data_IF_110011477027
#
_entry.id   IF_110011477027
#
_cell.length_a   1.000
_cell.length_b   1.000
_cell.length_c   1.000
_cell.angle_alpha   90.00
_cell.angle_beta   90.00
_cell.angle_gamma   90.00
#
_symmetry.space_group_name_H-M   'P 1'
#
loop_
_entity.id
_entity.type
_entity.pdbx_description
1 polymer ?
#
# COMPACT_ATOMS: atom_id res chain seq x y z
N UNK A 1 -4.02 3.98 -24.60
CA UNK A 1 -3.47 2.66 -24.80
C UNK A 1 -4.32 2.33 -23.54
N UNK A 2 -5.20 0.78 -23.50
CA UNK A 2 -5.86 0.30 -22.66
C UNK A 2 -4.19 -0.55 -21.97
N UNK A 3 -4.53 -0.47 -20.75
CA UNK A 3 -3.73 -1.04 -19.90
C UNK A 3 -3.74 -2.52 -20.04
N UNK A 4 -3.18 -3.21 -20.28
CA UNK A 4 -2.93 -4.77 -20.30
C UNK A 4 -3.32 -5.32 -18.75
N UNK A 5 -4.33 -6.24 -18.69
CA UNK A 5 -4.53 -6.82 -17.46
C UNK A 5 -3.93 -7.20 -16.46
N UNK A 6 -3.90 -7.57 -15.31
CA UNK A 6 -3.07 -7.84 -14.35
C UNK A 6 -3.29 -10.01 -14.54
N UNK A 7 -2.27 -10.70 -14.97
CA UNK A 7 -2.82 -11.94 -15.02
C UNK A 7 -3.60 -12.25 -13.89
N UNK A 8 -4.84 -13.15 -14.51
CA UNK A 8 -5.48 -13.54 -13.24
C UNK A 8 -5.04 -14.42 -12.78
N UNK A 9 -3.79 -15.51 -12.98
CA UNK A 9 -3.20 -16.58 -12.19
C UNK A 9 -2.34 -16.09 -11.24
N UNK A 10 -2.25 -16.68 -9.67
CA UNK A 10 -0.91 -16.77 -9.15
C UNK A 10 0.19 -17.16 -10.00
N UNK A 11 1.21 -16.30 -10.20
CA UNK A 11 2.46 -17.18 -11.18
C UNK A 11 3.69 -16.25 -10.34
N UNK A 12 4.32 -17.63 -9.70
CA UNK A 12 5.69 -17.37 -9.61
C UNK A 12 6.93 -17.02 -10.85
N UNK A 13 7.26 -15.99 -10.78
CA UNK A 13 8.49 -15.75 -11.98
C UNK A 13 9.99 -16.06 -11.81
N UNK A 14 10.18 -17.35 -10.60
CA UNK A 14 11.72 -17.35 -10.64
C UNK A 14 11.08 -19.16 -10.49
N UNK A 15 11.61 -19.36 -12.05
CA UNK A 15 11.61 -20.76 -12.13
C UNK A 15 12.40 -21.55 -10.63
N UNK A 16 13.54 -20.97 -10.32
CA UNK A 16 14.43 -21.80 -9.56
C UNK A 16 13.62 -22.56 -8.36
N UNK A 17 12.12 -22.30 -7.64
CA UNK A 17 11.17 -22.32 -6.91
C UNK A 17 11.29 -24.07 -6.90
N UNK A 18 10.43 -24.74 -7.92
CA UNK A 18 10.78 -25.72 -8.23
C UNK A 18 11.61 -26.79 -8.42
N UNK A 19 12.87 -26.16 -8.34
CA UNK A 19 13.82 -26.50 -8.30
C UNK A 19 14.77 -27.16 -6.97
N UNK A 20 14.43 -26.53 -5.94
CA UNK A 20 14.51 -26.72 -4.54
C UNK A 20 13.74 -27.66 -3.61
N UNK A 21 14.60 -28.90 -2.93
CA UNK A 21 13.79 -29.93 -2.44
C UNK A 21 13.02 -29.18 -1.04
N UNK A 22 14.32 -28.28 -0.59
CA UNK A 22 13.42 -27.40 0.61
C UNK A 22 13.37 -26.20 0.43
N UNK A 23 12.18 -25.39 0.49
CA UNK A 23 12.33 -23.97 0.70
C UNK A 23 12.30 -23.34 1.79
N UNK A 24 13.13 -22.83 2.83
CA UNK A 24 12.92 -22.30 3.81
C UNK A 24 12.89 -20.76 4.09
N UNK A 25 11.56 -20.22 4.23
CA UNK A 25 11.05 -19.15 4.63
C UNK A 25 11.69 -18.10 5.35
N UNK A 26 12.55 -17.68 5.28
CA UNK A 26 13.78 -17.43 6.83
C UNK A 26 12.89 -16.29 7.76
N UNK A 27 12.46 -15.38 7.11
CA UNK A 27 11.95 -14.09 8.03
C UNK A 27 10.46 -15.33 8.89
N UNK A 28 9.94 -15.97 8.40
CA UNK A 28 9.29 -16.54 8.74
C UNK A 28 9.61 -17.75 10.04
N UNK A 29 10.23 -18.27 9.80
CA UNK A 29 10.81 -19.54 10.18
C UNK A 29 10.18 -20.64 9.59
N UNK A 30 9.66 -20.57 8.65
CA UNK A 30 9.25 -21.88 8.17
C UNK A 30 9.77 -22.28 7.49
N UNK A 31 9.51 -23.64 7.07
CA UNK A 31 9.94 -24.81 5.51
C UNK A 31 9.14 -25.33 5.48
N UNK A 32 9.32 -26.05 4.05
CA UNK A 32 8.39 -25.81 3.29
C UNK A 32 8.57 -27.81 3.52
N UNK A 33 9.30 -28.50 4.05
CA UNK A 33 9.29 -29.58 4.61
C UNK A 33 9.28 -29.92 6.09
N UNK A 34 9.13 -28.69 6.85
CA UNK A 34 8.99 -28.97 7.90
C UNK A 34 7.54 -28.94 8.98
N UNK A 35 6.56 -27.91 7.91
CA UNK A 35 5.12 -27.74 7.69
C UNK A 35 4.05 -27.67 6.27
N UNK A 36 3.29 -28.42 6.79
CA UNK A 36 2.27 -28.91 6.07
C UNK A 36 1.51 -27.35 5.52
N UNK A 37 2.65 -27.00 4.64
CA UNK A 37 1.86 -25.43 4.06
C UNK A 37 0.57 -25.60 2.79
N UNK A 38 -0.40 -26.28 2.68
CA UNK A 38 -1.17 -26.51 2.07
C UNK A 38 -2.17 -26.68 3.27
N UNK A 39 -2.47 -27.42 4.15
CA UNK A 39 -3.22 -27.62 5.21
C UNK A 39 -3.68 -26.51 6.37
N UNK A 40 -1.90 -26.15 6.41
CA UNK A 40 -2.18 -24.81 7.58
C UNK A 40 -2.52 -23.27 6.44
N UNK A 41 -2.36 -22.93 5.67
CA UNK A 41 -2.43 -21.64 5.14
C UNK A 41 -3.22 -21.63 3.83
N UNK A 42 -3.79 -22.54 3.08
CA UNK A 42 -4.65 -22.44 1.70
C UNK A 42 -5.44 -21.67 1.95
N UNK A 43 -5.50 -20.69 2.87
CA UNK A 43 -6.23 -19.17 3.34
C UNK A 43 -5.50 -17.84 2.98
N UNK A 44 -3.78 -18.21 3.06
CA UNK A 44 -3.25 -16.74 3.12
C UNK A 44 -1.47 -16.84 2.95
N UNK A 45 -0.89 -16.18 2.16
CA UNK A 45 0.62 -15.47 1.36
C UNK A 45 1.59 -16.78 1.71
N UNK A 46 1.05 -17.86 1.82
CA UNK A 46 1.59 -19.76 1.63
C UNK A 46 1.07 -20.14 -0.29
N UNK A 47 -0.30 -19.47 -0.51
CA UNK A 47 -1.03 -19.48 -1.63
C UNK A 47 -0.12 -20.00 -2.99
N UNK A 48 1.44 -19.78 -2.92
CA UNK A 48 1.69 -20.13 -4.27
C UNK A 48 1.98 -22.13 -3.70
N UNK A 49 2.76 -22.00 -2.75
CA UNK A 49 2.86 -23.66 -2.09
C UNK A 49 1.70 -24.29 -1.43
N UNK A 50 0.56 -23.64 -1.13
CA UNK A 50 -0.85 -24.06 -0.65
C UNK A 50 -1.98 -24.25 -2.03
N UNK A 51 -1.08 -23.88 -3.30
CA UNK A 51 -2.32 -23.69 -4.24
C UNK A 51 -3.03 -22.59 -3.97
N UNK A 52 -3.42 -21.53 -3.96
CA UNK A 52 -4.47 -21.31 -3.41
C UNK A 52 -4.66 -20.55 -4.69
N UNK A 53 -6.06 -20.15 -4.85
CA UNK A 53 -7.07 -18.99 -5.94
C UNK A 53 -7.77 -18.31 -4.73
N UNK A 54 -8.10 -17.55 -5.77
CA UNK A 54 -8.81 -16.57 -5.78
C UNK A 54 -8.52 -15.43 -4.57
N UNK A 55 -7.23 -15.19 -4.55
CA UNK A 55 -6.40 -14.12 -3.53
C UNK A 55 -6.91 -12.72 -3.45
N UNK A 56 -7.09 -12.12 -2.66
CA UNK A 56 -6.75 -10.70 -2.67
C UNK A 56 -5.90 -9.91 -1.19
N UNK A 57 -4.73 -8.95 -1.74
CA UNK A 57 -4.41 -8.47 -1.01
C UNK A 57 -4.69 -6.79 -0.71
N UNK A 58 -4.88 -6.69 0.86
CA UNK A 58 -5.34 -5.31 1.02
C UNK A 58 -4.21 -4.90 2.35
N UNK A 59 -3.36 -3.99 1.78
CA UNK A 59 -2.25 -3.00 2.66
C UNK A 59 -3.41 -2.12 3.67
N UNK A 60 -3.43 -2.28 4.77
CA UNK A 60 -4.00 -1.24 6.36
C UNK A 60 -2.99 -0.84 6.66
N UNK A 61 -2.93 0.95 6.82
CA UNK A 61 -1.42 1.43 7.53
C UNK A 61 -2.02 2.95 7.85
N UNK A 62 -0.94 3.29 8.19
CA UNK A 62 -1.33 5.04 8.65
C UNK A 62 -0.29 5.89 7.32
N UNK A 63 -0.29 7.42 7.27
CA UNK A 63 -0.07 8.13 6.48
C UNK A 63 0.03 9.39 6.78
N UNK A 64 0.42 10.42 6.28
CA UNK A 64 0.42 11.94 6.44
C UNK A 64 -0.41 12.63 4.77
N UNK A 65 -1.65 12.87 5.49
CA UNK A 65 -2.72 13.89 4.45
C UNK A 65 -1.59 14.98 3.92
N UNK A 66 -2.48 14.97 2.14
CA UNK A 66 -2.23 16.21 1.52
C UNK A 66 -3.38 16.83 1.12
N UNK A 67 -3.89 17.67 1.80
CA UNK A 67 -5.15 18.66 1.50
C UNK A 67 -6.20 17.87 1.92
N UNK A 68 -5.79 17.28 3.17
CA UNK A 68 -7.09 16.38 3.10
C UNK A 68 -6.95 16.30 4.84
N UNK A 69 -8.33 16.23 5.69
CA UNK A 69 -8.30 15.97 7.05
C UNK A 69 -8.14 15.16 7.76
N UNK A 70 -7.07 15.04 9.08
CA UNK A 70 -6.46 13.88 9.37
C UNK A 70 -8.04 13.14 10.07
N UNK A 71 -8.01 12.02 9.86
CA UNK A 71 -8.81 10.74 10.24
C UNK A 71 -9.56 10.28 8.97
N UNK A 72 -8.83 10.90 7.65
CA UNK A 72 -9.44 11.17 6.47
C UNK A 72 -8.89 9.39 6.00
N UNK A 73 -9.72 8.29 5.43
CA UNK A 73 -9.30 7.21 5.02
C UNK A 73 -9.16 7.29 3.27
N UNK A 74 -7.82 6.67 3.12
CA UNK A 74 -7.12 7.09 1.44
C UNK A 74 -7.13 5.44 1.36
N UNK A 75 -8.42 5.34 -0.10
CA UNK A 75 -8.57 4.36 -0.90
C UNK A 75 -7.25 4.52 -2.16
N UNK A 76 -6.28 4.16 -1.90
CA UNK A 76 -4.94 4.60 -3.11
C UNK A 76 -5.72 4.04 -4.44
N UNK A 77 -5.38 5.12 -5.46
CA UNK A 77 -5.64 4.79 -6.88
C UNK A 77 -4.65 4.31 -7.80
N UNK A 78 -3.43 5.08 -7.39
CA UNK A 78 -2.14 4.76 -8.02
C UNK A 78 -0.91 4.74 -6.99
N UNK A 79 0.07 4.74 -6.75
CA UNK A 79 0.62 4.76 -5.96
C UNK A 79 2.16 5.07 -6.69
N UNK A 80 2.64 6.40 -6.15
CA UNK A 80 3.71 7.18 -7.20
C UNK A 80 5.19 6.97 -6.21
N UNK A 81 6.26 6.89 -6.78
CA UNK A 81 7.84 6.79 -6.15
C UNK A 81 7.76 8.33 -5.76
N UNK A 82 9.33 8.70 -5.23
CA UNK A 82 10.10 9.64 -5.24
C UNK A 82 10.45 10.78 -6.48
N UNK A 83 10.47 9.86 -7.39
CA UNK A 83 10.69 10.68 -9.26
C UNK A 83 8.71 10.83 -9.67
N UNK A 84 7.93 11.07 -8.68
CA UNK A 84 6.27 11.02 -8.78
C UNK A 84 6.27 10.04 -9.95
N UNK A 85 6.21 8.78 -10.24
CA UNK A 85 6.04 8.15 -11.23
C UNK A 85 5.50 6.58 -10.49
N UNK A 86 4.24 6.29 -11.65
CA UNK A 86 3.97 5.47 -10.99
C UNK A 86 4.50 3.99 -10.84
N UNK A 87 5.65 3.69 -10.77
CA UNK A 87 6.62 2.55 -10.80
C UNK A 87 7.53 2.21 -9.29
N UNK A 88 7.88 1.11 -9.56
CA UNK A 88 8.70 1.10 -7.95
C UNK A 88 10.00 0.32 -8.78
N UNK A 89 11.07 0.98 -7.90
CA UNK A 89 12.54 1.18 -8.81
C UNK A 89 13.00 0.42 -7.69
N UNK A 90 14.07 -1.16 -8.21
CA UNK A 90 14.80 -1.90 -7.35
C UNK A 90 16.15 -1.60 -8.30
N UNK A 91 17.28 -2.45 -8.03
CA UNK A 91 18.46 -2.59 -8.24
C UNK A 91 18.12 -3.91 -8.35
N UNK A 92 19.07 -4.45 -9.15
CA UNK A 92 19.12 -5.61 -9.39
C UNK A 92 21.09 -6.49 -10.16
N UNK A 93 21.44 -6.83 -9.13
CA UNK A 93 22.95 -6.74 -9.74
C UNK A 93 23.44 -5.06 -10.42
N UNK A 94 23.14 -4.32 -9.61
CA UNK A 94 24.01 -3.25 -9.77
C UNK A 94 23.24 -2.23 -10.66
N UNK A 95 22.50 -3.05 -11.21
CA UNK A 95 21.81 -2.13 -12.56
C UNK A 95 20.17 -1.81 -11.82
N UNK A 96 19.65 -0.38 -11.99
CA UNK A 96 18.42 0.04 -11.90
C UNK A 96 17.42 -0.57 -12.79
N UNK A 97 16.36 -1.23 -12.08
CA UNK A 97 15.23 -1.91 -12.72
C UNK A 97 14.06 -0.80 -12.32
N UNK A 98 12.88 -0.69 -13.33
CA UNK A 98 11.81 0.04 -13.16
C UNK A 98 10.92 -1.12 -13.57
N UNK A 99 9.91 -1.50 -11.89
CA UNK A 99 8.54 -1.51 -12.60
C UNK A 99 7.47 -1.12 -11.76
N UNK A 100 6.58 -1.48 -12.90
CA UNK A 100 5.06 -0.96 -13.12
C UNK A 100 4.46 -1.06 -11.27
N UNK A 101 3.84 0.01 -11.17
CA UNK A 101 2.92 0.18 -9.49
C UNK A 101 1.70 0.21 -9.78
N UNK A 102 1.35 -1.09 -9.75
CA UNK A 102 -0.42 -1.03 -9.95
C UNK A 102 -1.54 -1.64 -9.20
N UNK A 103 -2.39 -1.67 -9.27
CA UNK A 103 -3.78 -1.85 -8.13
C UNK A 103 -5.03 -2.15 -8.88
N UNK A 104 -5.66 -2.99 -8.48
CA UNK A 104 -6.86 -3.17 -8.84
C UNK A 104 -8.31 -2.47 -9.15
N UNK A 105 -8.39 -1.65 -9.96
CA UNK A 105 -9.46 -0.67 -10.11
C UNK A 105 -10.77 -1.02 -9.25
N UNK A 106 -11.48 -2.45 -9.48
CA UNK A 106 -12.72 -2.34 -9.22
C UNK A 106 -12.53 -2.56 -7.76
N UNK A 107 -11.82 -3.81 -7.10
CA UNK A 107 -11.48 -3.79 -5.59
C UNK A 107 -11.35 -2.60 -4.85
N UNK A 108 -10.85 -1.53 -5.62
CA UNK A 108 -10.59 -0.01 -5.20
C UNK A 108 -12.14 0.68 -5.16
N UNK A 109 -12.94 0.56 -6.10
CA UNK A 109 -14.22 1.16 -6.20
C UNK A 109 -15.12 0.23 -5.21
N UNK A 110 -15.06 -0.86 -4.94
CA UNK A 110 -15.97 -1.39 -3.71
C UNK A 110 -15.52 -1.32 -2.64
N UNK A 111 -14.62 -0.92 -2.13
CA UNK A 111 -13.60 -0.45 -0.81
C UNK A 111 -14.56 1.17 -0.76
N UNK A 112 -14.48 2.04 -1.79
CA UNK A 112 -14.83 3.51 -1.65
C UNK A 112 -16.63 2.93 -1.67
N UNK A 113 -17.06 1.99 -2.30
CA UNK A 113 -18.50 2.23 -1.73
C UNK A 113 -18.92 1.56 -0.40
N UNK A 114 -18.18 0.67 -0.38
CA UNK A 114 -18.12 0.28 1.50
C UNK A 114 -17.73 1.49 2.08
N UNK A 115 -17.20 2.06 1.94
CA UNK A 115 -17.07 3.56 3.09
C UNK A 115 -17.84 4.35 2.97
N UNK A 116 -18.75 4.60 1.78
CA UNK A 116 -19.55 5.52 1.88
C UNK A 116 -21.38 4.68 2.49
N UNK A 117 -20.80 3.66 2.18
CA UNK A 117 -22.55 3.21 3.35
C UNK A 117 -22.02 3.07 4.11
N UNK A 118 -20.71 2.99 5.11
CA UNK A 118 -20.41 2.65 6.66
C UNK A 118 -20.14 4.68 7.08
N UNK A 119 -20.40 5.30 5.95
CA UNK A 119 -20.27 6.71 6.17
C UNK A 119 -18.64 7.40 7.29
N UNK A 120 -18.08 6.66 6.07
CA UNK A 120 -16.41 6.52 6.83
C UNK A 120 -15.80 7.43 5.65
N UNK A 121 -15.02 9.02 6.30
CA UNK A 121 -14.28 9.70 5.81
C UNK A 121 -13.26 9.28 4.66
N UNK A 122 -14.15 8.62 3.26
CA UNK A 122 -13.16 8.23 2.53
C UNK A 122 -12.89 9.45 1.12
N UNK A 123 -11.63 9.13 1.02
CA UNK A 123 -11.21 9.63 0.11
C UNK A 123 -10.09 8.87 -1.14
N UNK A 124 -10.79 9.11 -2.41
CA UNK A 124 -9.66 8.52 -3.37
C UNK A 124 -8.67 9.24 -3.66
N UNK A 125 -7.54 8.91 -3.84
CA UNK A 125 -6.14 9.72 -4.65
C UNK A 125 -5.00 8.66 -4.72
N UNK A 126 -3.59 9.30 -5.62
CA UNK A 126 -2.88 8.93 -5.41
C UNK A 126 -1.81 8.82 -4.12
N UNK A 127 -0.91 8.29 -3.75
CA UNK A 127 0.08 8.07 -2.92
C UNK A 127 1.50 8.01 -3.04
N UNK A 128 2.12 9.06 -2.10
CA UNK A 128 3.39 8.84 -2.41
C UNK A 128 3.83 8.07 -1.58
N UNK A 129 4.67 7.34 -2.34
CA UNK A 129 5.89 6.35 -1.09
C UNK A 129 7.18 6.65 -1.49
N UNK A 130 7.58 7.06 -0.33
CA UNK A 130 8.79 8.12 0.10
C UNK A 130 9.58 6.73 0.68
N UNK A 131 10.84 6.64 0.36
CA UNK A 131 12.01 6.01 0.99
C UNK A 131 12.74 6.22 2.34
N UNK A 132 12.10 7.77 2.44
CA UNK A 132 12.64 8.27 3.91
C UNK A 132 11.52 8.81 4.41
N UNK A 133 11.38 9.17 5.84
CA UNK A 133 10.04 9.47 6.79
C UNK A 133 10.45 11.34 6.59
N UNK A 134 11.75 11.86 6.86
CA UNK A 134 11.79 13.22 6.97
C UNK A 134 12.01 13.74 5.71
N UNK A 135 13.24 13.26 5.05
CA UNK A 135 14.01 14.27 3.87
C UNK A 135 13.15 13.67 2.60
N UNK A 136 12.44 12.70 2.04
CA UNK A 136 11.89 11.87 1.42
C UNK A 136 10.45 12.13 1.66
N UNK A 137 9.71 12.80 2.79
CA UNK A 137 8.51 13.62 2.95
C UNK A 137 8.39 14.89 2.74
N UNK A 138 9.49 15.62 2.82
CA UNK A 138 10.00 17.42 2.94
C UNK A 138 9.57 17.74 4.32
N UNK A 139 9.74 17.19 5.66
CA UNK A 139 9.54 17.01 6.89
C UNK A 139 10.58 18.09 7.24
N UNK A 140 10.40 19.59 8.12
CA UNK A 140 10.94 20.48 8.51
C UNK A 140 11.42 20.24 10.05
N UNK A 141 11.20 19.07 10.61
CA UNK A 141 11.91 18.43 11.45
C UNK A 141 12.33 17.18 11.99
N UNK A 142 12.97 16.83 10.71
CA UNK A 142 14.48 15.92 10.84
C UNK A 142 15.41 16.82 11.46
N UNK A 143 16.18 15.94 11.78
CA UNK A 143 18.23 16.12 11.87
C UNK A 143 18.54 16.73 11.06
N UNK A 144 18.47 16.17 9.47
CA UNK A 144 18.95 16.72 8.50
C UNK A 144 17.76 17.67 7.86
N UNK A 145 17.97 18.79 6.93
CA UNK A 145 17.25 19.69 6.40
C UNK A 145 18.01 20.43 5.40
N UNK A 146 18.17 19.78 4.38
CA UNK A 146 18.75 21.00 3.58
C UNK A 146 18.03 21.80 2.67
N UNK A 147 16.25 22.04 3.06
CA UNK A 147 15.15 23.02 1.95
C UNK A 147 14.77 23.62 3.25
N UNK A 148 13.97 24.42 2.24
CA UNK A 148 12.89 25.82 3.66
C UNK A 148 11.49 25.46 3.52
N UNK A 149 10.87 25.92 4.02
CA UNK A 149 9.17 25.77 4.35
C UNK A 149 8.28 25.89 3.22
N UNK A 150 9.35 27.01 2.30
CA UNK A 150 9.00 27.44 1.05
C UNK A 150 8.69 26.14 -0.26
N UNK A 151 10.18 25.38 -0.14
CA UNK A 151 10.00 24.15 -1.18
C UNK A 151 9.49 23.08 -0.11
N UNK A 152 8.90 22.70 0.91
CA UNK A 152 8.33 21.52 1.06
C UNK A 152 6.78 22.36 1.10
N UNK A 153 6.36 23.36 1.17
CA UNK A 153 5.13 23.67 0.78
C UNK A 153 4.62 23.70 -0.69
N UNK A 154 5.60 24.26 -1.47
CA UNK A 154 5.90 23.97 -2.97
C UNK A 154 5.73 22.41 -3.68
N UNK A 155 6.28 21.88 -3.02
CA UNK A 155 6.45 20.01 -3.72
C UNK A 155 5.32 19.30 -3.20
N UNK A 156 4.76 20.03 -1.69
CA UNK A 156 3.30 19.00 -1.56
C UNK A 156 1.54 19.69 -2.33
N UNK A 157 2.05 21.07 -2.72
CA UNK A 157 0.81 21.45 -3.94
C UNK A 157 1.52 21.04 -4.85
N UNK A 158 2.60 20.50 -5.45
CA UNK A 158 2.68 19.78 -6.26
C UNK A 158 2.07 18.49 -6.58
N UNK A 159 1.79 17.47 -5.55
CA UNK A 159 1.88 16.53 -4.61
C UNK A 159 -0.21 16.31 -5.03
N UNK A 160 -0.70 17.05 -4.53
CA UNK A 160 -1.95 17.76 -4.29
C UNK A 160 -2.02 17.71 -6.01
N UNK A 161 -1.83 18.84 -6.70
CA UNK A 161 -2.49 18.92 -7.88
C UNK A 161 -2.24 17.84 -8.91
N UNK A 162 -0.94 17.06 -8.70
CA UNK A 162 -0.94 15.55 -9.36
C UNK A 162 -1.75 14.55 -8.65
N UNK A 163 -2.94 14.97 -8.02
CA UNK A 163 -3.80 14.33 -7.32
C UNK A 163 -3.45 13.25 -6.16
N UNK A 164 -2.22 13.15 -5.58
CA UNK A 164 -1.87 12.53 -4.49
C UNK A 164 -2.57 13.03 -3.28
N UNK A 165 -3.09 12.36 -2.32
CA UNK A 165 -3.82 12.70 -1.12
C UNK A 165 -3.10 11.83 0.02
N UNK A 166 -2.10 11.73 0.11
CA UNK A 166 -1.06 10.87 1.50
C UNK A 166 0.27 10.81 0.65
N UNK A 167 0.78 10.23 2.03
CA UNK A 167 2.62 10.16 1.84
C UNK A 167 2.48 8.98 3.19
N UNK A 168 3.12 7.88 2.60
CA UNK A 168 3.33 6.60 2.84
C UNK A 168 4.62 6.49 2.65
N UNK A 169 5.32 4.61 2.54
CA UNK A 169 6.56 4.42 2.74
C UNK A 169 6.83 2.79 1.84
N UNK A 170 5.55 2.18 1.64
CA UNK A 170 5.61 0.91 1.26
C UNK A 170 4.74 0.76 -0.23
N UNK A 171 3.98 1.94 -0.37
CA UNK A 171 2.87 1.53 -1.58
C UNK A 171 3.28 1.26 -2.88
N UNK A 172 4.40 1.44 -3.41
CA UNK A 172 5.19 1.22 -4.70
C UNK A 172 6.00 -0.24 -4.94
N UNK A 173 6.47 -0.82 -3.64
CA UNK A 173 6.48 -1.88 -3.72
C UNK A 173 5.91 -2.84 -3.37
N UNK A 174 4.94 -2.29 -2.34
CA UNK A 174 3.53 -3.46 -2.63
C UNK A 174 3.02 -4.07 -3.56
N UNK A 175 2.32 -3.00 -4.32
CA UNK A 175 1.66 -3.30 -5.54
C UNK A 175 2.40 -3.53 -6.70
N UNK A 176 3.78 -3.17 -6.61
CA UNK A 176 4.91 -3.44 -7.84
C UNK A 176 4.90 -4.96 -7.70
N UNK A 177 4.79 -5.77 -6.62
CA UNK A 177 4.78 -7.42 -6.23
C UNK A 177 3.57 -7.75 -6.53
N UNK A 178 2.49 -7.46 -6.27
CA UNK A 178 1.41 -7.82 -6.46
C UNK A 178 0.78 -8.26 -7.77
N UNK A 179 1.18 -6.87 -7.99
CA UNK A 179 0.71 -6.57 -10.02
C UNK A 179 1.78 -7.65 -10.88
N UNK A 180 2.87 -7.56 -10.02
CA UNK A 180 3.87 -8.91 -10.95
C UNK A 180 3.46 -10.41 -10.73
N UNK A 181 2.89 -10.68 -9.43
CA UNK A 181 2.15 -11.95 -8.66
C UNK A 181 0.69 -11.94 -9.18
N UNK A 182 0.26 -11.20 -10.38
CA UNK A 182 -1.19 -11.75 -10.28
C UNK A 182 -2.17 -11.40 -9.36
N UNK A 183 -2.24 -10.81 -8.29
CA UNK A 183 -2.78 -10.74 -7.34
C UNK A 183 -3.56 -9.72 -7.47
N UNK A 184 -5.02 -9.69 -7.04
CA UNK A 184 -5.58 -7.91 -7.26
C UNK A 184 -5.00 -7.71 -5.44
N UNK A 185 -5.01 -6.01 -5.38
CA UNK A 185 -4.43 -5.61 -4.39
C UNK A 185 -4.79 -4.18 -4.09
N UNK A 186 -5.50 -3.74 -3.10
CA UNK A 186 -5.71 -2.33 -2.72
C UNK A 186 -4.50 -1.82 -1.09
N UNK A 187 -4.66 -0.72 -1.46
CA UNK A 187 -4.31 -0.20 -0.15
C UNK A 187 -5.09 0.93 0.24
N UNK A 188 -5.16 0.85 1.65
CA UNK A 188 -6.56 1.30 2.65
C UNK A 188 -5.47 2.18 4.28
N UNK A 189 -5.16 3.42 3.75
CA UNK A 189 -4.48 4.07 5.03
C UNK A 189 -5.21 5.26 4.93
N UNK A 190 -4.97 5.34 6.79
CA UNK A 190 -5.44 6.33 7.58
C UNK A 190 -5.00 7.90 7.41
N UNK A 191 -4.92 8.59 7.26
CA UNK A 191 -4.47 9.99 7.89
C UNK A 191 -4.25 10.96 9.18
N UNK A 192 -2.83 11.15 9.48
CA UNK A 192 -2.97 11.10 11.05
C UNK A 192 -2.77 12.52 11.02
N UNK A 193 -2.29 13.67 10.12
CA UNK A 193 -2.24 14.84 10.30
C UNK A 193 -2.41 15.57 8.70
N UNK A 194 -2.85 16.62 8.40
CA UNK A 194 -2.79 17.62 7.14
C UNK A 194 -1.02 17.93 7.11
N UNK A 195 -0.47 17.11 6.15
CA UNK A 195 0.94 17.77 5.96
C UNK A 195 1.06 19.16 5.51
N UNK A 196 0.07 19.84 5.05
CA UNK A 196 -0.14 21.25 4.44
C UNK A 196 -0.21 22.31 5.69
N UNK A 197 -0.75 21.67 6.64
CA UNK A 197 -0.85 22.66 8.23
C UNK A 197 0.64 22.39 9.09
N UNK A 198 1.71 21.36 9.13
CA UNK A 198 2.59 20.89 10.04
C UNK A 198 2.94 19.71 9.71
N UNK A 199 3.87 19.30 10.59
CA UNK A 199 4.78 18.14 10.43
C UNK A 199 4.33 17.39 11.81
N UNK A 200 4.09 17.91 12.60
CA UNK A 200 3.29 17.07 14.26
C UNK A 200 2.41 16.34 14.16
N UNK A 201 2.30 15.53 14.50
CA UNK A 201 0.75 15.08 14.76
C UNK A 201 0.23 15.66 16.20
N UNK A 202 -0.88 16.29 16.65
CA UNK A 202 -1.28 17.26 17.11
C UNK A 202 -2.81 16.46 17.92
N UNK A 203 -3.08 15.41 17.56
CA UNK A 203 -4.21 14.80 17.71
C UNK A 203 -4.14 14.34 19.38
N UNK A 204 -5.66 14.53 19.76
CA UNK A 204 -5.98 13.58 20.90
C UNK A 204 -5.48 11.86 21.35
N UNK A 205 -5.33 11.59 21.86
CA UNK A 205 -5.23 9.97 22.19
C UNK A 205 -6.09 9.39 21.86
N UNK A 206 -7.76 9.88 22.38
CA UNK A 206 -8.80 8.86 21.75
C UNK A 206 -8.80 9.45 20.27
N UNK A 207 -8.29 10.85 19.46
CA UNK A 207 -8.63 10.40 18.36
C UNK A 207 -7.90 9.76 16.99
N UNK A 208 -6.66 9.82 17.78
CA UNK A 208 -5.78 8.62 17.24
C UNK A 208 -5.66 7.26 17.38
N UNK A 209 -6.75 6.89 18.52
CA UNK A 209 -6.71 5.63 18.40
C UNK A 209 -8.16 5.29 17.28
N UNK A 210 -9.10 6.26 17.26
CA UNK A 210 -9.97 5.82 16.48
C UNK A 210 -9.96 6.23 15.27
N UNK A 211 -8.78 6.70 14.99
CA UNK A 211 -8.37 7.06 13.02
C UNK A 211 -7.78 5.85 12.61
N UNK A 212 -6.89 5.23 13.77
CA UNK A 212 -6.00 4.32 13.39
C UNK A 212 -7.34 2.77 13.30
N UNK A 213 -8.35 3.14 13.50
CA UNK A 213 -9.42 1.55 13.45
C UNK A 213 -10.14 1.95 12.35
N UNK A 214 -10.29 3.14 11.64
CA UNK A 214 -10.90 3.13 10.38
C UNK A 214 -10.88 2.35 9.21
N UNK A 215 -9.36 2.09 9.00
CA UNK A 215 -8.66 1.62 7.61
C UNK A 215 -9.50 -0.03 8.11
N UNK A 216 -9.16 -0.88 9.48
CA UNK A 216 -9.92 -2.08 9.86
C UNK A 216 -11.22 -2.24 10.18
N UNK A 217 -12.06 -1.15 9.85
CA UNK A 217 -13.25 -0.68 10.26
C UNK A 217 -13.93 -1.16 8.45
N UNK A 218 -13.44 -0.63 7.67
CA UNK A 218 -13.47 -0.28 6.66
C UNK A 218 -13.34 -2.13 5.64
N UNK A 219 -12.14 -2.19 5.77
CA UNK A 219 -11.99 -3.57 5.41
C UNK A 219 -12.44 -5.14 5.94
N UNK A 220 -12.94 -4.76 7.17
CA UNK A 220 -13.53 -6.08 8.03
C UNK A 220 -14.89 -6.02 6.97
N UNK A 221 -15.11 -4.91 7.54
CA UNK A 221 -16.87 -4.92 6.63
C UNK A 221 -17.34 -5.60 5.11
N UNK A 222 -16.09 -4.63 4.53
CA UNK A 222 -16.17 -5.38 3.00
C UNK A 222 -15.75 -6.98 3.25
N UNK A 223 -14.96 -7.85 3.72
CA UNK A 223 -14.68 -9.03 3.77
C UNK A 223 -15.99 -9.75 4.17
N UNK A 224 -16.57 -9.26 5.30
CA UNK A 224 -17.50 -9.81 5.38
C UNK A 224 -18.90 -10.15 4.70
N UNK A 225 -18.57 -8.59 3.86
CA UNK A 225 -19.79 -8.70 2.65
C UNK A 225 -19.03 -9.78 1.53
N UNK A 226 -17.80 -10.35 1.27
CA UNK A 226 -18.00 -10.64 0.76
C UNK A 226 -17.72 -12.09 0.77
N UNK A 227 -17.90 -12.30 2.26
CA UNK A 227 -18.12 -13.68 2.73
C UNK A 227 -19.15 -13.94 3.20
N UNK A 228 -20.46 -13.16 2.50
CA UNK A 228 -22.18 -13.42 3.38
C UNK A 228 -22.17 -13.80 4.77
N UNK A 229 -21.61 -12.72 5.42
CA UNK A 229 -21.35 -12.44 6.79
C UNK A 229 -21.73 -11.48 7.64
#
# INVERSE_FOLDING_TARGET
>A
MALTPCPSTLHSANSALNLNQDDFLYHFGLSKTSVDLEKLFGDVKLIHYAKATDVTFIRLGTSGGVGVNPGSVVVTSAPVNGELKEEHVQFIAGKKVSREARLDKRLQQDLIAMGEELSLPVVSGKTLCADDFYEGQMRLDGYFCDYSSTDKFAFLRELHDKGVRNIEMESTCFSSFTCRAGIPAAIVCVTLLNRMDGDQVTLTKEDYLEFETRPYKLVTAFIRQQLSL
#
